data_IF_451114665839
#
_entry.id   IF_451114665839
#
_cell.length_a   1.000
_cell.length_b   1.000
_cell.length_c   1.000
_cell.angle_alpha   90.00
_cell.angle_beta   90.00
_cell.angle_gamma   90.00
#
_symmetry.space_group_name_H-M   'P 1'
#
loop_
_entity.id
_entity.type
_entity.pdbx_description
1 polymer ?
#
# COMPACT_ATOMS: atom_id res chain seq x y z
N UNK A 1 -46.14 -6.62 -33.74
CA UNK A 1 -44.82 -7.44 -33.94
C UNK A 1 -44.05 -6.26 -32.23
N UNK A 2 -44.14 -7.14 -31.42
CA UNK A 2 -43.39 -6.11 -30.06
C UNK A 2 -41.78 -6.44 -30.08
N UNK A 3 -41.13 -5.68 -29.93
CA UNK A 3 -39.70 -5.65 -30.03
C UNK A 3 -39.45 -5.55 -28.59
N UNK A 4 -39.06 -6.39 -27.41
CA UNK A 4 -38.30 -6.00 -26.77
C UNK A 4 -37.08 -5.96 -26.21
N UNK A 5 -37.34 -4.40 -25.68
CA UNK A 5 -35.30 -3.92 -25.87
C UNK A 5 -34.66 -4.75 -24.20
N UNK A 6 -33.10 -5.28 -24.76
CA UNK A 6 -32.78 -5.99 -24.08
C UNK A 6 -31.44 -5.06 -23.92
N UNK A 7 -31.23 -4.11 -23.32
CA UNK A 7 -30.51 -2.95 -23.64
C UNK A 7 -29.89 -2.28 -21.93
N UNK A 8 -30.40 -2.78 -20.80
CA UNK A 8 -30.75 -2.50 -19.44
C UNK A 8 -29.85 -2.85 -18.39
N UNK A 9 -29.71 -4.16 -18.57
CA UNK A 9 -29.34 -5.22 -17.15
C UNK A 9 -27.93 -5.47 -16.88
N UNK A 10 -26.63 -4.09 -18.08
CA UNK A 10 -25.46 -4.66 -17.53
C UNK A 10 -24.54 -3.76 -16.61
N UNK A 11 -24.84 -2.62 -16.68
CA UNK A 11 -24.51 -1.34 -15.58
C UNK A 11 -24.07 -1.46 -14.18
N UNK A 12 -25.25 -2.50 -13.87
CA UNK A 12 -25.76 -2.41 -12.15
C UNK A 12 -24.58 -3.06 -11.68
N UNK A 13 -23.63 -4.27 -12.77
CA UNK A 13 -22.80 -4.87 -11.59
C UNK A 13 -21.69 -4.98 -11.48
N UNK A 14 -21.30 -3.82 -12.06
CA UNK A 14 -19.40 -3.38 -12.01
C UNK A 14 -19.29 -2.77 -11.02
N UNK A 15 -20.49 -1.56 -10.45
CA UNK A 15 -20.16 -0.45 -9.04
C UNK A 15 -20.08 -1.38 -7.71
N UNK A 16 -20.93 -2.47 -7.92
CA UNK A 16 -21.24 -3.51 -6.84
C UNK A 16 -19.26 -3.85 -5.70
N UNK A 17 -18.81 -4.24 -6.98
CA UNK A 17 -17.26 -5.07 -6.77
C UNK A 17 -16.44 -3.63 -5.66
N UNK A 18 -16.16 -2.85 -6.36
CA UNK A 18 -15.31 -1.45 -5.84
C UNK A 18 -16.36 -1.15 -4.58
N UNK A 19 -16.62 -0.89 -4.00
CA UNK A 19 -17.34 -0.92 -2.73
C UNK A 19 -17.20 -2.05 -2.02
N UNK A 20 -17.46 -3.34 -2.49
CA UNK A 20 -17.05 -3.97 -1.32
C UNK A 20 -15.31 -3.87 -0.84
N UNK A 21 -14.86 -3.83 -1.69
CA UNK A 21 -13.03 -3.85 -1.38
C UNK A 21 -13.17 -2.75 -0.81
N UNK A 22 -14.08 -1.77 -0.72
CA UNK A 22 -13.08 -0.62 -0.68
C UNK A 22 -14.04 -0.67 1.47
N UNK A 23 -14.47 -1.10 1.39
CA UNK A 23 -14.99 -1.42 3.01
C UNK A 23 -14.32 -2.88 3.80
N UNK A 24 -13.77 -3.33 2.86
CA UNK A 24 -13.39 -4.40 3.72
C UNK A 24 -11.80 -3.82 4.06
N UNK A 25 -11.29 -2.79 3.34
CA UNK A 25 -9.89 -2.27 4.18
C UNK A 25 -10.37 -1.51 4.99
N UNK A 26 -11.66 -0.43 5.51
CA UNK A 26 -11.60 0.43 5.93
C UNK A 26 -12.30 -0.65 7.47
N UNK A 27 -12.84 -1.64 7.30
CA UNK A 27 -13.14 -2.78 8.40
C UNK A 27 -11.93 -3.14 8.94
N UNK A 28 -10.48 -3.88 8.11
CA UNK A 28 -9.89 -4.16 8.40
C UNK A 28 -8.72 -2.82 9.05
N UNK A 29 -8.41 -2.07 8.83
CA UNK A 29 -8.21 -1.21 9.53
C UNK A 29 -9.08 -0.49 10.74
N UNK A 30 -10.03 -0.05 10.95
CA UNK A 30 -10.90 -0.52 12.50
C UNK A 30 -10.75 -1.82 13.32
N UNK A 31 -10.47 -2.81 13.10
CA UNK A 31 -10.36 -3.63 13.66
C UNK A 31 -9.10 -3.61 13.92
N UNK A 32 -7.51 -3.19 13.64
CA UNK A 32 -6.59 -2.97 13.65
C UNK A 32 -6.27 -1.62 15.05
N UNK A 33 -7.12 -0.78 15.19
CA UNK A 33 -7.36 0.61 16.07
C UNK A 33 -6.36 1.30 15.04
N UNK A 34 -6.53 1.55 13.55
CA UNK A 34 -5.88 2.02 13.07
C UNK A 34 -7.25 3.57 12.47
N UNK A 35 -6.72 4.92 12.56
CA UNK A 35 -8.11 5.53 11.94
C UNK A 35 -8.02 5.90 10.46
N UNK A 36 -8.48 5.81 9.70
CA UNK A 36 -8.39 5.31 8.40
C UNK A 36 -8.33 7.24 7.78
N UNK A 37 -8.90 8.29 8.46
CA UNK A 37 -9.46 9.57 8.34
C UNK A 37 -7.67 9.97 8.48
N UNK A 38 -7.37 10.21 9.47
CA UNK A 38 -5.85 10.53 10.24
C UNK A 38 -5.13 10.16 9.45
N UNK A 39 -5.09 9.19 9.23
CA UNK A 39 -3.96 7.97 8.39
C UNK A 39 -3.98 8.08 6.78
N UNK A 40 -4.94 8.45 6.41
CA UNK A 40 -5.35 8.78 4.57
C UNK A 40 -4.56 10.22 4.66
N UNK A 41 -4.45 11.95 5.89
CA UNK A 41 -4.20 12.65 6.56
C UNK A 41 -2.66 12.63 6.12
N UNK A 42 -2.44 11.54 6.92
CA UNK A 42 -0.97 11.50 6.88
C UNK A 42 -0.27 11.05 5.78
N UNK A 43 -0.67 10.24 4.68
CA UNK A 43 -0.46 9.97 3.34
C UNK A 43 -0.18 11.10 2.49
N UNK A 44 -1.58 11.88 2.55
CA UNK A 44 -1.69 13.46 2.07
C UNK A 44 -0.67 14.28 1.82
N UNK A 45 0.12 14.51 3.39
CA UNK A 45 1.01 15.67 3.73
C UNK A 45 2.38 15.40 3.39
N UNK A 46 2.58 13.58 3.73
CA UNK A 46 4.15 12.96 3.26
C UNK A 46 4.31 12.19 2.31
N UNK A 47 3.28 11.98 1.97
CA UNK A 47 3.72 10.82 0.59
C UNK A 47 3.15 11.44 -0.50
N UNK A 48 2.22 11.47 -0.90
CA UNK A 48 1.06 11.96 -2.17
C UNK A 48 1.96 12.85 -3.03
N UNK A 49 2.90 13.80 -2.43
CA UNK A 49 3.31 14.59 -3.37
C UNK A 49 4.77 13.72 -4.32
N UNK A 50 5.25 12.70 -3.53
CA UNK A 50 6.08 12.09 -4.74
C UNK A 50 5.20 10.92 -5.43
N UNK A 51 4.47 10.21 -4.82
CA UNK A 51 3.02 9.14 -5.06
C UNK A 51 2.07 9.51 -5.66
N UNK A 52 1.52 10.42 -6.06
CA UNK A 52 0.05 10.79 -6.33
C UNK A 52 -0.75 10.41 -5.03
N UNK A 53 -2.41 10.88 -5.52
CA UNK A 53 -3.35 10.41 -4.67
C UNK A 53 -3.74 8.57 -4.72
N UNK A 54 -3.52 8.34 -5.19
CA UNK A 54 -3.99 6.98 -5.76
C UNK A 54 -2.42 5.83 -6.24
N UNK A 55 -1.14 6.68 -5.11
CA UNK A 55 -0.07 5.87 -5.32
C UNK A 55 0.46 5.04 -6.70
N UNK A 56 0.22 5.75 -7.84
CA UNK A 56 0.68 5.57 -8.91
C UNK A 56 2.20 5.82 -9.55
N UNK A 57 2.63 6.81 -8.27
CA UNK A 57 3.84 7.52 -8.65
C UNK A 57 3.85 8.70 -9.56
N UNK A 58 4.93 9.57 -10.01
CA UNK A 58 5.00 10.33 -10.13
C UNK A 58 6.46 10.78 -10.99
N UNK A 59 6.57 10.62 -11.94
CA UNK A 59 8.24 11.10 -13.14
C UNK A 59 8.81 9.55 -12.55
N UNK A 60 10.23 9.41 -11.96
CA UNK A 60 10.77 8.50 -11.51
C UNK A 60 10.54 7.55 -10.51
N UNK A 61 9.49 8.09 -9.51
CA UNK A 61 9.17 7.67 -8.32
C UNK A 61 8.47 6.31 -8.54
N UNK A 62 8.61 5.44 -8.73
CA UNK A 62 7.68 4.02 -8.32
C UNK A 62 6.46 3.68 -7.82
N UNK A 63 5.19 3.04 -8.75
CA UNK A 63 4.17 2.63 -8.09
C UNK A 63 4.06 1.79 -6.96
N UNK A 64 3.39 2.57 -6.04
CA UNK A 64 2.83 1.61 -4.59
C UNK A 64 1.56 0.96 -5.27
N UNK A 65 0.51 1.29 -5.64
CA UNK A 65 -0.40 0.87 -6.48
C UNK A 65 -0.22 -0.16 -7.13
N UNK A 66 -1.09 -1.08 -6.64
CA UNK A 66 -0.94 -2.67 -7.37
C UNK A 66 0.63 -3.29 -7.47
N UNK A 67 1.21 -3.04 -6.36
CA UNK A 67 2.38 -3.26 -6.84
C UNK A 67 3.11 -3.61 -5.54
N UNK A 68 3.01 -2.93 -4.31
CA UNK A 68 4.13 -2.74 -3.31
C UNK A 68 4.08 -4.02 -2.32
N UNK A 69 2.67 -4.44 -2.31
CA UNK A 69 2.28 -5.99 -1.78
C UNK A 69 3.41 -6.61 -1.66
N UNK A 70 4.06 -6.73 -3.04
CA UNK A 70 4.96 -8.45 -3.40
C UNK A 70 6.12 -8.18 -2.56
N UNK A 71 6.88 -7.16 -2.60
CA UNK A 71 7.72 -6.62 -1.42
C UNK A 71 8.03 -7.57 -0.30
N UNK A 72 6.77 -7.64 0.56
CA UNK A 72 5.84 -9.01 1.36
C UNK A 72 6.45 -10.03 1.39
N UNK A 73 6.44 -10.87 -0.02
CA UNK A 73 6.76 -12.22 -0.14
C UNK A 73 8.44 -12.37 -0.16
N UNK A 74 8.98 -11.29 -0.15
CA UNK A 74 10.41 -11.78 -0.45
C UNK A 74 11.27 -11.37 0.88
N UNK A 75 12.27 -11.92 1.22
CA UNK A 75 13.18 -11.76 2.33
C UNK A 75 13.65 -10.48 1.62
N UNK A 76 13.62 -9.52 3.30
CA UNK A 76 14.59 -8.09 3.23
C UNK A 76 12.72 -7.18 2.56
N UNK A 77 12.07 -7.50 2.22
CA UNK A 77 11.17 -6.85 1.74
C UNK A 77 10.22 -5.68 2.48
N UNK A 78 9.78 -6.09 3.82
CA UNK A 78 9.51 -5.79 4.71
C UNK A 78 10.15 -4.54 5.65
N UNK A 79 11.74 -4.72 5.41
CA UNK A 79 12.34 -3.52 5.79
C UNK A 79 12.69 -2.94 5.02
N UNK A 80 12.86 -3.09 3.50
CA UNK A 80 12.91 -2.11 2.31
C UNK A 80 11.88 -1.05 2.57
N UNK A 81 10.71 -1.44 2.55
CA UNK A 81 9.80 0.09 2.63
C UNK A 81 9.29 1.03 3.96
N UNK A 82 10.31 0.61 4.93
CA UNK A 82 10.58 1.33 5.88
C UNK A 82 11.76 2.36 5.81
N UNK A 83 12.70 1.33 4.77
CA UNK A 83 13.95 2.36 5.00
C UNK A 83 14.00 3.28 3.86
N UNK A 84 13.43 2.88 2.73
CA UNK A 84 13.17 3.81 1.81
C UNK A 84 13.55 5.66 2.13
N UNK A 85 14.23 6.67 1.49
CA UNK A 85 14.32 7.46 2.09
C UNK A 85 13.28 8.46 2.50
N UNK A 86 12.10 7.95 1.48
CA UNK A 86 10.45 8.37 2.16
C UNK A 86 9.90 8.21 3.24
N UNK A 87 10.12 7.14 3.55
CA UNK A 87 9.67 6.60 4.74
C UNK A 87 10.90 6.47 6.35
N UNK A 88 11.98 6.42 5.59
CA UNK A 88 12.79 6.31 7.00
C UNK A 88 12.73 7.89 7.72
N UNK A 89 12.75 8.90 6.68
CA UNK A 89 13.50 10.43 6.71
C UNK A 89 12.14 11.13 7.00
N UNK A 90 11.07 10.58 7.19
CA UNK A 90 9.29 11.36 7.51
C UNK A 90 9.38 12.01 8.52
N UNK A 91 8.84 13.39 9.29
CA UNK A 91 8.67 13.44 10.54
C UNK A 91 7.29 12.98 11.28
N UNK A 92 7.10 11.77 10.63
CA UNK A 92 5.83 10.80 11.18
C UNK A 92 6.24 9.99 12.57
N UNK A 93 5.78 10.15 13.41
CA UNK A 93 6.15 8.70 14.89
C UNK A 93 6.36 7.24 13.99
N UNK A 94 6.44 6.36 14.54
CA UNK A 94 6.86 5.10 14.57
C UNK A 94 5.63 4.54 14.39
N UNK A 95 4.49 5.28 14.86
CA UNK A 95 3.55 4.32 14.78
C UNK A 95 2.56 5.21 13.82
N UNK A 96 2.45 6.46 13.40
CA UNK A 96 2.03 7.19 12.05
C UNK A 96 2.69 6.45 10.84
N UNK A 97 3.79 6.06 10.50
CA UNK A 97 4.40 5.97 9.72
C UNK A 97 3.63 3.85 9.79
N UNK A 98 4.12 3.13 10.70
CA UNK A 98 3.16 2.28 10.92
C UNK A 98 1.94 2.12 10.13
N UNK A 99 1.29 2.63 10.69
CA UNK A 99 -0.44 3.08 10.21
C UNK A 99 -0.53 3.49 8.98
N UNK A 100 0.13 4.49 8.39
CA UNK A 100 0.29 4.79 7.00
C UNK A 100 0.88 3.06 6.17
N UNK A 101 2.11 2.91 6.14
CA UNK A 101 2.65 1.54 5.74
C UNK A 101 1.23 0.60 5.66
N UNK A 102 0.64 0.15 6.83
CA UNK A 102 -0.38 -0.40 6.36
C UNK A 102 -1.95 0.08 5.53
N UNK A 103 -2.06 1.40 5.72
CA UNK A 103 -3.03 1.63 5.25
C UNK A 103 -2.89 1.71 3.36
N UNK A 104 -1.40 2.25 2.66
CA UNK A 104 -1.10 1.98 2.02
C UNK A 104 -1.17 0.26 1.64
N UNK A 105 -0.84 -0.85 2.20
CA UNK A 105 -1.21 -2.10 2.11
C UNK A 105 -1.93 -2.64 1.70
N UNK A 106 -3.46 -2.02 2.34
CA UNK A 106 -4.41 -2.84 2.32
C UNK A 106 -5.32 -1.92 1.43
N UNK A 107 -5.25 -0.23 0.82
CA UNK A 107 -5.99 -0.17 0.02
C UNK A 107 -5.64 0.39 -1.61
N UNK A 108 -4.23 0.04 -1.26
CA UNK A 108 -3.77 0.13 -2.74
C UNK A 108 -2.78 -1.01 -3.40
N UNK A 109 -3.02 -1.87 -2.67
CA UNK A 109 -2.21 -3.03 -2.49
C UNK A 109 -2.36 -4.58 -2.35
N UNK A 110 -3.81 -4.48 -2.30
CA UNK A 110 -4.38 -5.70 -0.99
C UNK A 110 -4.23 -7.04 -1.69
N UNK A 111 -4.72 -6.67 -3.61
CA UNK A 111 -4.12 -7.96 -4.12
C UNK A 111 -2.81 -8.60 -4.43
N UNK A 112 -1.83 -8.06 -3.85
CA UNK A 112 -0.31 -8.73 -3.60
C UNK A 112 -0.08 -8.97 -2.31
N UNK A 113 -0.79 -8.61 -1.18
CA UNK A 113 -0.08 -9.47 -0.05
C UNK A 113 -0.07 -11.01 -0.15
N UNK A 114 0.81 -11.38 1.13
CA UNK A 114 0.94 -12.70 1.15
C UNK A 114 -0.12 -13.00 2.24
N UNK A 115 -0.74 -14.52 2.01
CA UNK A 115 -1.13 -14.82 2.66
C UNK A 115 -0.71 -15.90 3.60
N UNK A 116 -0.52 -15.57 5.54
CA UNK A 116 -1.33 -14.81 5.96
C UNK A 116 -0.45 -13.44 6.14
N UNK A 117 -0.80 -12.04 5.92
CA UNK A 117 0.01 -11.01 6.04
C UNK A 117 -0.64 -10.24 7.78
N UNK A 118 0.73 -9.96 7.92
CA UNK A 118 0.80 -9.28 9.79
C UNK A 118 1.39 -7.81 9.15
N UNK A 119 0.39 -6.85 9.63
CA UNK A 119 0.06 -5.55 9.95
C UNK A 119 2.20 -4.94 10.60
N UNK A 120 2.17 -3.63 9.91
CA UNK A 120 3.36 -3.40 11.17
C UNK A 120 3.18 -2.52 12.06
N UNK A 121 4.13 -3.15 12.78
CA UNK A 121 3.99 -2.16 14.71
C UNK A 121 4.68 -1.03 14.31
N UNK A 122 4.66 0.10 15.32
CA UNK A 122 5.43 0.86 15.94
C UNK A 122 6.82 0.54 16.16
N UNK A 123 7.19 -0.47 17.08
CA UNK A 123 8.22 -0.81 17.00
C UNK A 123 9.03 -1.69 16.13
N UNK A 124 8.59 -2.17 15.75
CA UNK A 124 8.96 -3.49 13.65
C UNK A 124 10.03 -1.53 13.04
N UNK A 125 8.82 -0.54 12.72
CA UNK A 125 9.45 0.67 12.15
C UNK A 125 10.19 1.33 12.64
N UNK A 126 10.46 1.76 14.15
CA UNK A 126 11.04 2.00 14.88
C UNK A 126 13.00 1.21 15.05
N UNK A 127 12.81 -0.05 15.25
CA UNK A 127 13.71 -0.96 14.46
C UNK A 127 14.41 -0.43 12.93
N UNK A 128 13.66 -0.65 11.97
CA UNK A 128 13.51 -0.66 10.85
C UNK A 128 14.94 1.13 10.06
N UNK A 129 13.90 1.93 10.90
CA UNK A 129 13.87 3.41 10.53
C UNK A 129 16.01 3.57 10.37
N UNK A 130 16.41 3.05 11.84
CA UNK A 130 17.74 3.63 12.33
C UNK A 130 18.77 2.72 11.45
N UNK A 131 18.34 2.22 10.60
CA UNK A 131 19.15 1.73 9.23
C UNK A 131 18.37 1.86 7.89
N UNK A 132 18.28 3.94 7.59
CA UNK A 132 18.32 3.98 6.64
C UNK A 132 19.15 2.83 4.96
N UNK A 133 18.43 2.95 3.96
CA UNK A 133 18.87 2.71 3.10
C UNK A 133 20.17 3.71 2.41
N UNK A 134 21.09 3.55 1.88
CA UNK A 134 22.19 4.19 0.81
C UNK A 134 21.96 4.12 -0.36
N UNK A 135 21.49 3.16 -0.78
CA UNK A 135 20.88 2.88 -2.08
C UNK A 135 19.88 1.94 -2.13
N UNK A 136 18.58 3.05 -2.06
CA UNK A 136 17.67 2.29 -2.23
C UNK A 136 17.28 2.02 -3.96
N UNK A 137 17.75 2.33 -4.84
CA UNK A 137 17.80 1.76 -6.02
C UNK A 137 18.33 0.45 -6.59
N UNK A 138 18.88 0.63 -5.69
CA UNK A 138 19.90 -1.13 -6.06
C UNK A 138 19.13 -2.06 -5.51
N UNK A 139 18.98 -1.68 -4.11
CA UNK A 139 18.25 -2.60 -2.80
C UNK A 139 16.77 -2.97 -3.55
N UNK A 140 16.11 -2.38 -4.54
CA UNK A 140 15.03 -2.24 -5.02
C UNK A 140 15.41 -3.13 -6.27
N UNK A 141 16.23 -3.19 -7.03
CA UNK A 141 16.47 -4.22 -8.24
C UNK A 141 16.76 -5.66 -7.49
N UNK A 142 17.91 -5.69 -6.50
CA UNK A 142 17.67 -6.70 -5.74
C UNK A 142 16.57 -7.64 -5.59
N UNK A 143 15.71 -6.86 -4.91
CA UNK A 143 14.62 -7.42 -3.93
C UNK A 143 13.54 -8.17 -5.53
N UNK A 144 13.25 -6.90 -6.46
CA UNK A 144 12.82 -7.40 -7.92
C UNK A 144 13.29 -8.53 -8.23
N UNK A 145 14.61 -8.77 -8.07
CA UNK A 145 14.74 -10.51 -8.87
C UNK A 145 14.72 -11.36 -8.01
N UNK A 146 14.53 -11.00 -7.26
CA UNK A 146 13.92 -12.32 -6.42
C UNK A 146 12.29 -12.11 -6.63
N UNK A 147 11.52 -11.64 -7.38
CA UNK A 147 10.13 -12.01 -7.60
C UNK A 147 10.09 -12.89 -8.46
N UNK A 148 11.38 -13.42 -9.59
CA UNK A 148 10.81 -14.11 -10.48
C UNK A 148 12.03 -15.57 -10.02
N UNK A 149 12.26 -15.30 -9.23
CA UNK A 149 12.69 -16.85 -8.67
C UNK A 149 11.46 -17.67 -7.73
N UNK A 150 10.56 -17.23 -7.53
CA UNK A 150 9.45 -18.05 -6.78
C UNK A 150 8.23 -18.35 -7.97
#
# INVERSE_FOLDING_TARGET
ARIMSWKTAAISLVLSCSAMADATSTQALGAAGIDPTATRLNYMLNCQGCHAADGRGLNDIPAMADFVGNFLSVDGGRAYLVQVPGSANSPLSDQDLANVLNWILLTMSAAQLPQPFTLYSAEEVAGFRQQPLADAAATRARLLAKFTDG
#
